data_IF_697468134798
#
_entry.id   IF_697468134798
#
_cell.length_a   1.000
_cell.length_b   1.000
_cell.length_c   1.000
_cell.angle_alpha   90.00
_cell.angle_beta   90.00
_cell.angle_gamma   90.00
#
_symmetry.space_group_name_H-M   'P 1'
#
loop_
_entity.id
_entity.type
_entity.pdbx_description
1 polymer ?
#
# COMPACT_ATOMS: atom_id res chain seq x y z
N UNK A 1 -20.84 17.48 6.19
CA UNK A 1 -18.82 17.65 6.11
C UNK A 1 -18.78 18.59 6.96
N UNK A 2 -18.03 18.26 7.45
CA UNK A 2 -17.30 19.98 7.87
C UNK A 2 -16.14 20.93 6.79
N UNK A 3 -16.08 21.29 7.06
CA UNK A 3 -16.20 22.74 5.98
C UNK A 3 -14.74 22.43 4.96
N UNK A 4 -13.66 21.14 5.97
CA UNK A 4 -12.44 21.02 5.51
C UNK A 4 -11.89 19.66 5.06
N UNK A 5 -13.46 18.79 5.05
CA UNK A 5 -12.95 17.02 4.29
C UNK A 5 -12.31 17.41 3.23
N UNK A 6 -11.17 16.88 2.71
CA UNK A 6 -10.93 16.42 1.56
C UNK A 6 -10.60 14.95 1.76
N UNK A 7 -11.07 14.75 0.03
CA UNK A 7 -10.01 13.35 -0.10
C UNK A 7 -9.42 12.98 -1.47
N UNK A 8 -8.43 11.90 -1.23
CA UNK A 8 -7.62 11.90 -2.92
C UNK A 8 -7.44 10.28 -2.82
N UNK A 9 -6.76 9.71 -3.92
CA UNK A 9 -6.96 8.19 -4.24
C UNK A 9 -5.62 7.91 -4.54
N UNK A 10 -4.81 6.99 -4.48
CA UNK A 10 -3.58 6.48 -5.11
C UNK A 10 -4.08 5.15 -5.55
N UNK A 11 -3.86 4.83 -6.84
CA UNK A 11 -3.68 3.69 -7.64
C UNK A 11 -2.07 3.78 -7.90
N UNK A 12 -1.58 2.03 -7.96
CA UNK A 12 0.02 2.47 -8.31
C UNK A 12 0.00 0.90 -8.94
N UNK A 13 0.81 0.39 -9.33
CA UNK A 13 1.03 -0.68 -10.16
C UNK A 13 -0.24 -1.70 -10.24
N UNK A 14 -0.67 -1.25 -11.68
CA UNK A 14 -1.97 -1.27 -11.93
C UNK A 14 -1.54 -2.38 -13.59
N UNK A 15 -0.47 -2.51 -13.75
CA UNK A 15 0.33 -3.64 -14.76
C UNK A 15 -0.65 -3.49 -15.59
N UNK A 16 -1.32 -3.10 -16.49
CA UNK A 16 -2.22 -3.75 -17.96
C UNK A 16 -1.48 -4.01 -18.76
N UNK A 17 -1.89 -5.34 -19.60
CA UNK A 17 -0.90 -6.19 -20.24
C UNK A 17 -1.01 -7.58 -19.95
N UNK A 18 0.21 -8.46 -20.55
CA UNK A 18 0.14 -9.91 -20.56
C UNK A 18 0.50 -10.83 -19.27
N UNK A 19 1.84 -9.67 -18.32
CA UNK A 19 2.01 -10.65 -17.05
C UNK A 19 1.31 -11.13 -16.24
N UNK A 20 1.51 -12.52 -16.22
CA UNK A 20 0.14 -13.22 -14.89
C UNK A 20 0.68 -12.37 -13.54
N UNK A 21 -0.38 -12.20 -13.05
CA UNK A 21 -0.78 -11.29 -11.50
C UNK A 21 -1.74 -11.95 -10.96
N UNK A 22 -1.74 -11.66 -9.76
CA UNK A 22 -2.98 -12.63 -8.67
C UNK A 22 -4.27 -11.72 -8.91
N UNK A 23 -4.38 -10.90 -9.51
CA UNK A 23 -5.51 -9.87 -10.37
C UNK A 23 -5.52 -10.02 -11.42
N UNK A 24 -7.39 -9.49 -12.59
CA UNK A 24 -6.76 -9.10 -13.69
C UNK A 24 -6.76 -7.82 -13.59
N UNK A 25 -5.49 -7.24 -14.35
CA UNK A 25 -5.07 -5.82 -14.28
C UNK A 25 -6.24 -5.08 -14.83
N UNK A 26 -7.09 -5.04 -15.89
CA UNK A 26 -8.04 -4.64 -16.50
C UNK A 26 -9.58 -4.48 -15.82
N UNK A 27 -10.02 -5.44 -14.94
CA UNK A 27 -11.09 -5.59 -14.47
C UNK A 27 -10.79 -5.17 -12.76
N UNK A 28 -9.71 -5.11 -12.15
CA UNK A 28 -9.27 -5.01 -11.10
C UNK A 28 -9.38 -3.34 -10.96
N UNK A 29 -9.08 -2.73 -11.91
CA UNK A 29 -8.96 -1.18 -12.82
C UNK A 29 -10.33 -0.73 -12.82
N UNK A 30 -10.74 -1.34 -13.23
CA UNK A 30 -12.12 -0.65 -14.09
C UNK A 30 -13.24 -0.36 -12.32
N UNK A 31 -13.22 -1.81 -12.05
CA UNK A 31 -14.04 -1.94 -10.29
C UNK A 31 -13.35 -0.40 -9.47
N UNK A 32 -11.87 -0.71 -9.52
CA UNK A 32 -11.53 0.35 -8.76
C UNK A 32 -12.41 2.23 -8.87
N UNK A 33 -11.77 2.15 -10.43
CA UNK A 33 -12.66 3.59 -10.86
C UNK A 33 -14.32 3.62 -10.75
N UNK A 34 -14.85 2.22 -10.45
CA UNK A 34 -16.12 2.67 -10.23
C UNK A 34 -17.14 3.09 -9.26
N UNK A 35 -15.54 2.46 -8.14
CA UNK A 35 -16.12 2.06 -6.61
C UNK A 35 -15.94 3.42 -6.13
N UNK A 36 -14.48 4.48 -6.56
CA UNK A 36 -14.14 5.60 -6.41
C UNK A 36 -15.19 6.56 -6.62
N UNK A 37 -15.67 6.63 -7.42
CA UNK A 37 -16.92 7.17 -8.05
C UNK A 37 -18.24 6.84 -7.82
N UNK A 38 -18.40 6.13 -6.91
CA UNK A 38 -19.60 5.56 -5.97
C UNK A 38 -19.96 5.80 -4.89
N UNK A 39 -18.56 6.09 -4.65
CA UNK A 39 -18.39 7.11 -3.15
C UNK A 39 -19.09 8.32 -2.83
N UNK A 40 -20.22 8.99 -1.42
CA UNK A 40 -20.74 9.61 -0.93
C UNK A 40 -19.43 11.28 -1.19
N UNK A 41 -18.28 10.49 -0.62
CA UNK A 41 -16.92 11.43 -0.69
C UNK A 41 -16.20 11.16 -1.92
N UNK A 42 -16.54 11.25 -2.66
CA UNK A 42 -16.06 10.49 -3.83
C UNK A 42 -14.44 11.90 -3.98
N UNK A 43 -13.54 11.01 -3.98
CA UNK A 43 -11.76 11.86 -4.20
C UNK A 43 -12.04 13.00 -5.39
N UNK A 44 -11.70 13.84 -4.70
CA UNK A 44 -10.81 15.59 -5.62
C UNK A 44 -9.97 14.70 -6.55
N UNK A 45 -9.18 14.23 -6.42
CA UNK A 45 -7.77 14.03 -7.29
C UNK A 45 -7.76 12.59 -7.30
N UNK A 46 -7.22 11.77 -8.23
CA UNK A 46 -6.67 10.39 -8.80
C UNK A 46 -5.36 10.44 -8.43
N UNK A 47 -4.54 9.85 -8.04
CA UNK A 47 -3.07 10.05 -8.60
C UNK A 47 -2.64 8.44 -8.48
N UNK A 48 -1.94 8.15 -9.53
CA UNK A 48 -1.66 7.07 -10.43
C UNK A 48 0.43 6.83 -10.64
N UNK A 49 0.87 6.33 -9.35
CA UNK A 49 1.89 6.47 -9.22
C UNK A 49 2.98 5.47 -9.42
N UNK A 50 2.65 5.55 -11.16
CA UNK A 50 3.38 4.82 -12.27
C UNK A 50 2.98 2.81 -12.26
N UNK A 51 4.10 2.28 -13.06
CA UNK A 51 3.88 1.17 -13.20
C UNK A 51 2.17 0.75 -14.07
N UNK A 52 1.33 1.80 -14.75
CA UNK A 52 0.61 1.48 -15.93
C UNK A 52 0.02 0.14 -16.63
N UNK A 53 1.42 -0.55 -16.94
CA UNK A 53 1.36 -1.02 -17.78
C UNK A 53 2.48 -1.87 -17.32
N UNK A 54 2.66 -3.25 -18.13
CA UNK A 54 3.61 -4.64 -18.21
C UNK A 54 4.65 -3.81 -18.57
N UNK A 55 5.01 -4.22 -19.90
CA UNK A 55 5.85 -3.66 -20.72
C UNK A 55 6.33 -2.45 -21.76
N UNK A 56 5.65 -1.15 -21.28
CA UNK A 56 5.67 0.16 -21.92
C UNK A 56 5.56 0.07 -23.16
N UNK A 57 4.55 -0.42 -23.89
CA UNK A 57 4.09 -0.60 -25.39
C UNK A 57 2.60 0.49 -25.55
N UNK A 58 2.82 0.96 -26.80
CA UNK A 58 1.91 1.59 -27.34
C UNK A 58 0.25 1.29 -26.99
N UNK A 59 0.22 -0.03 -27.42
CA UNK A 59 -0.93 -0.73 -27.11
C UNK A 59 -1.64 -1.01 -26.06
N UNK A 60 -0.82 -1.33 -25.07
CA UNK A 60 -0.93 -1.40 -23.05
C UNK A 60 -1.10 -0.04 -22.95
N UNK A 61 -0.75 1.30 -23.40
CA UNK A 61 -0.76 2.79 -22.79
C UNK A 61 -2.19 3.18 -23.43
N UNK A 62 -2.33 2.50 -24.96
CA UNK A 62 -4.07 2.46 -25.00
C UNK A 62 -5.30 2.11 -24.96
N UNK A 63 -5.07 0.65 -23.90
CA UNK A 63 -5.68 0.15 -23.30
C UNK A 63 -5.86 0.71 -22.38
N UNK A 64 -5.19 1.45 -21.49
CA UNK A 64 -4.94 1.71 -20.26
C UNK A 64 -5.74 2.91 -20.16
N UNK A 65 -5.97 4.27 -21.56
CA UNK A 65 -6.39 5.04 -21.78
C UNK A 65 -7.67 4.96 -22.34
N UNK A 66 -8.24 3.46 -22.73
CA UNK A 66 -9.68 3.62 -22.87
C UNK A 66 -10.37 2.91 -21.73
N UNK A 67 -9.72 2.58 -20.05
CA UNK A 67 -10.26 2.29 -19.54
C UNK A 67 -10.45 3.05 -18.24
N UNK A 68 -9.49 4.58 -18.45
CA UNK A 68 -10.08 5.54 -17.64
C UNK A 68 -10.68 6.53 -18.44
N UNK A 69 -10.50 6.94 -19.58
CA UNK A 69 -11.56 7.60 -20.20
C UNK A 69 -12.69 7.96 -20.11
N UNK A 70 -13.47 7.32 -18.82
CA UNK A 70 -14.74 7.29 -18.84
C UNK A 70 -14.55 7.96 -17.36
N UNK A 71 -13.65 7.90 -16.21
CA UNK A 71 -13.48 8.09 -15.21
C UNK A 71 -13.57 9.94 -14.83
N UNK A 72 -14.55 10.30 -13.99
CA UNK A 72 -15.20 11.83 -13.83
C UNK A 72 -14.10 12.20 -12.91
N UNK A 73 -13.24 11.84 -11.69
CA UNK A 73 -12.46 12.16 -11.15
C UNK A 73 -11.36 12.08 -11.96
N UNK A 74 -10.80 13.92 -11.93
CA UNK A 74 -9.56 14.58 -12.16
C UNK A 74 -8.57 13.71 -11.98
N UNK A 75 -7.75 13.55 -12.95
CA UNK A 75 -6.48 12.14 -12.50
C UNK A 75 -5.25 12.69 -12.83
N UNK A 76 -4.16 12.32 -12.52
CA UNK A 76 -2.61 12.40 -12.73
C UNK A 76 -1.93 11.12 -12.70
N UNK A 77 -1.14 11.14 -13.91
CA UNK A 77 -0.19 9.80 -13.57
C UNK A 77 1.49 10.02 -13.73
N UNK A 78 2.29 9.57 -13.27
CA UNK A 78 4.19 9.66 -13.34
C UNK A 78 4.37 8.65 -14.21
N UNK A 79 5.25 8.25 -14.95
CA UNK A 79 5.92 7.59 -15.95
C UNK A 79 6.57 6.71 -15.11
N UNK A 80 7.15 5.48 -15.23
CA UNK A 80 8.11 4.93 -14.48
C UNK A 80 8.55 3.48 -15.58
N UNK A 81 9.35 3.01 -15.00
CA UNK A 81 10.61 1.74 -15.82
C UNK A 81 9.67 0.83 -16.78
N UNK A 82 8.45 0.32 -16.52
CA UNK A 82 7.36 -0.40 -16.45
C UNK A 82 7.06 0.09 -18.11
N UNK A 83 6.53 1.96 -17.50
CA UNK A 83 5.59 2.51 -18.83
C UNK A 83 6.66 2.91 -19.56
N UNK A 84 7.73 2.62 -19.74
CA UNK A 84 9.01 3.42 -20.37
C UNK A 84 9.57 1.88 -21.61
N UNK A 85 9.06 0.66 -20.95
CA UNK A 85 10.48 -0.39 -21.36
C UNK A 85 10.34 -0.53 -23.09
N UNK A 86 8.97 -0.20 -23.30
CA UNK A 86 8.83 -1.09 -24.60
C UNK A 86 8.89 0.25 -25.84
N UNK A 87 9.40 0.73 -25.44
CA UNK A 87 9.71 2.09 -26.49
C UNK A 87 11.40 2.79 -26.55
N UNK A 88 11.20 3.14 -27.71
CA UNK A 88 13.06 3.82 -27.78
C UNK A 88 13.08 5.16 -26.85
N UNK A 89 11.70 5.81 -27.17
CA UNK A 89 11.62 7.29 -26.72
C UNK A 89 10.37 7.18 -26.08
N UNK A 90 9.90 8.57 -25.21
CA UNK A 90 9.20 8.77 -24.42
C UNK A 90 7.37 9.07 -25.17
N UNK A 91 7.50 8.88 -26.36
CA UNK A 91 6.38 9.09 -27.48
C UNK A 91 5.16 8.34 -27.35
N UNK A 92 5.04 7.31 -26.60
CA UNK A 92 3.86 6.43 -26.27
C UNK A 92 3.39 6.87 -24.93
N UNK A 93 4.25 7.25 -24.46
CA UNK A 93 3.31 7.71 -23.23
C UNK A 93 3.02 9.03 -23.46
N UNK A 94 3.63 9.66 -24.12
CA UNK A 94 3.30 11.26 -24.39
C UNK A 94 2.39 11.51 -25.23
N UNK A 95 1.95 10.65 -25.89
CA UNK A 95 0.65 10.48 -27.00
C UNK A 95 -0.48 10.12 -26.46
N UNK A 96 -0.44 9.28 -25.45
CA UNK A 96 -1.54 8.60 -24.78
C UNK A 96 -1.87 9.28 -23.20
N UNK A 97 -0.71 9.49 -22.49
CA UNK A 97 -1.16 10.14 -21.00
C UNK A 97 -0.42 11.68 -20.61
N UNK A 98 0.17 12.16 -21.46
CA UNK A 98 1.02 12.82 -21.37
C UNK A 98 2.44 13.52 -20.74
N UNK A 99 2.68 14.49 -20.12
CA UNK A 99 4.18 15.04 -19.31
C UNK A 99 4.85 14.08 -18.49
N UNK A 100 5.94 13.09 -18.36
CA UNK A 100 6.65 12.54 -17.27
C UNK A 100 6.31 12.75 -15.84
N UNK A 101 6.25 14.18 -15.95
CA UNK A 101 6.38 14.97 -14.47
C UNK A 101 5.04 16.04 -14.88
N UNK A 102 4.46 15.85 -13.65
CA UNK A 102 3.74 16.80 -13.44
C UNK A 102 2.93 17.71 -12.16
N UNK A 103 2.65 18.40 -12.12
CA UNK A 103 1.81 19.23 -10.65
C UNK A 103 0.11 19.50 -10.61
N UNK A 104 -0.52 19.14 -9.84
CA UNK A 104 -1.85 20.04 -9.99
C UNK A 104 -1.96 20.36 -8.24
N UNK A 105 -2.99 21.17 -8.30
CA UNK A 105 -3.96 21.84 -7.33
C UNK A 105 -5.32 21.29 -7.01
N UNK A 106 -5.62 20.83 -6.24
CA UNK A 106 -7.18 20.41 -5.37
C UNK A 106 -7.26 20.69 -4.50
N UNK A 107 -8.08 21.35 -3.52
CA UNK A 107 -8.35 22.08 -2.50
C UNK A 107 -7.36 22.76 -1.85
N UNK A 108 -7.39 22.15 -0.69
CA UNK A 108 -5.85 23.12 -0.02
C UNK A 108 -4.71 22.40 -0.10
N UNK A 109 -4.66 21.44 -1.10
CA UNK A 109 -3.62 20.32 -1.68
C UNK A 109 -2.83 20.78 -2.96
N UNK A 110 -1.36 21.27 -3.08
CA UNK A 110 -0.86 20.43 -4.15
C UNK A 110 -0.16 19.40 -4.00
N UNK A 111 0.27 18.53 -5.50
CA UNK A 111 0.52 17.25 -5.61
C UNK A 111 1.69 17.55 -6.40
N UNK A 112 2.53 17.10 -6.40
CA UNK A 112 3.34 17.08 -7.37
C UNK A 112 3.94 15.80 -7.41
N UNK A 113 3.99 15.51 -8.97
CA UNK A 113 4.18 13.86 -9.60
C UNK A 113 5.33 13.74 -10.40
N UNK A 114 6.29 13.32 -9.30
CA UNK A 114 7.99 13.67 -10.47
C UNK A 114 7.99 12.19 -10.76
N UNK A 115 8.38 12.07 -11.80
CA UNK A 115 9.37 10.50 -12.48
C UNK A 115 10.43 10.80 -11.92
N UNK A 116 10.76 9.69 -11.23
CA UNK A 116 11.98 9.47 -10.40
C UNK A 116 13.15 8.80 -11.09
N UNK A 117 12.81 8.16 -12.30
CA UNK A 117 13.48 7.02 -13.43
C UNK A 117 14.01 8.20 -14.47
N UNK A 118 15.53 8.96 -14.31
CA UNK A 118 15.51 9.91 -15.50
C UNK A 118 16.61 8.53 -16.41
N UNK A 119 17.33 7.22 -15.84
CA UNK A 119 18.31 6.92 -16.87
C UNK A 119 17.71 5.35 -17.29
N UNK A 120 17.78 5.29 -18.26
CA UNK A 120 17.15 4.26 -19.30
C UNK A 120 18.19 2.89 -18.99
N UNK A 121 19.37 3.55 -18.95
CA UNK A 121 20.52 3.11 -19.36
C UNK A 121 21.16 1.64 -18.49
N UNK A 122 21.03 2.52 -16.97
CA UNK A 122 21.68 1.38 -15.64
C UNK A 122 20.97 1.08 -14.66
N UNK A 123 20.67 0.12 -15.79
CA UNK A 123 19.31 -0.88 -14.48
C UNK A 123 18.19 -0.19 -14.05
N UNK A 124 17.82 0.60 -14.68
CA UNK A 124 16.47 1.60 -14.03
C UNK A 124 17.10 1.98 -12.44
N UNK A 125 17.98 2.76 -12.15
CA UNK A 125 18.44 3.44 -10.61
C UNK A 125 17.73 4.66 -10.92
N UNK A 126 17.68 4.90 -9.99
CA UNK A 126 17.05 6.37 -9.56
C UNK A 126 18.45 7.63 -9.78
N UNK A 127 18.47 8.56 -10.61
CA UNK A 127 19.68 9.42 -10.77
C UNK A 127 19.18 10.47 -11.19
N UNK A 128 18.83 11.61 -10.04
CA UNK A 128 18.26 13.11 -10.50
C UNK A 128 19.74 13.99 -10.67
N UNK A 129 19.02 14.51 -11.58
CA UNK A 129 20.23 15.49 -12.12
C UNK A 129 19.94 16.93 -11.51
N UNK A 130 20.24 18.12 -11.51
CA UNK A 130 20.78 19.39 -11.01
C UNK A 130 18.91 19.47 -11.64
N UNK A 131 19.01 19.68 -12.95
CA UNK A 131 17.93 20.30 -13.82
C UNK A 131 16.28 19.67 -12.73
N UNK A 132 16.47 18.00 -12.55
CA UNK A 132 15.54 17.65 -12.03
C UNK A 132 15.12 18.40 -10.59
N UNK A 133 16.18 18.94 -9.61
CA UNK A 133 15.98 19.27 -8.11
C UNK A 133 15.48 20.85 -8.29
N UNK A 134 16.12 21.44 -9.77
CA UNK A 134 15.13 22.86 -9.75
C UNK A 134 14.07 22.35 -9.74
N UNK A 135 13.43 21.85 -11.08
CA UNK A 135 12.24 21.69 -11.01
C UNK A 135 11.15 21.46 -9.71
N UNK A 136 11.82 20.68 -9.29
CA UNK A 136 10.98 20.55 -8.01
C UNK A 136 11.21 20.84 -6.75
N UNK A 137 12.38 21.93 -6.40
CA UNK A 137 12.53 22.97 -6.23
C UNK A 137 11.24 24.07 -6.70
N UNK A 138 11.27 24.56 -7.45
CA UNK A 138 10.75 25.20 -7.88
C UNK A 138 8.61 25.41 -7.70
N UNK A 139 8.11 23.61 -8.35
CA UNK A 139 7.33 23.10 -7.35
C UNK A 139 6.67 23.19 -6.36
N UNK A 140 7.76 23.19 -5.48
CA UNK A 140 7.59 23.09 -3.72
C UNK A 140 7.41 24.37 -3.61
N UNK A 141 8.47 25.64 -4.13
CA UNK A 141 8.33 26.93 -3.61
C UNK A 141 6.64 27.53 -3.84
N UNK A 142 6.37 27.32 -5.48
CA UNK A 142 5.14 27.27 -5.93
C UNK A 142 3.92 27.13 -5.23
N UNK A 143 4.10 26.06 -4.01
CA UNK A 143 3.04 25.97 -3.24
C UNK A 143 2.74 26.92 -2.44
N UNK A 144 3.06 27.82 -2.05
CA UNK A 144 2.92 28.48 -1.01
C UNK A 144 2.51 28.12 0.49
N UNK A 145 1.01 28.19 0.92
CA UNK A 145 0.89 28.02 2.20
C UNK A 145 -0.23 26.19 2.00
N UNK A 146 -0.06 26.04 0.63
CA UNK A 146 -0.74 24.96 0.42
C UNK A 146 0.02 23.83 1.31
N UNK A 147 -0.28 22.27 1.83
CA UNK A 147 -0.66 21.41 2.18
C UNK A 147 0.53 20.26 0.68
N UNK A 148 1.58 19.56 0.78
CA UNK A 148 2.16 19.55 -0.53
C UNK A 148 2.22 17.40 -0.16
N UNK A 149 1.67 17.13 -1.14
CA UNK A 149 2.27 15.43 -1.73
C UNK A 149 2.91 15.67 -2.68
N UNK A 150 4.06 14.94 -2.34
CA UNK A 150 4.84 14.52 -3.87
C UNK A 150 4.54 13.17 -3.92
N UNK A 151 4.61 12.64 -5.04
CA UNK A 151 4.50 11.23 -5.51
C UNK A 151 5.72 10.84 -6.54
N UNK A 152 6.19 9.46 -6.06
CA UNK A 152 7.49 9.03 -6.92
C UNK A 152 6.52 7.79 -6.90
N UNK A 153 7.37 6.83 -8.05
CA UNK A 153 6.99 5.72 -8.08
C UNK A 153 8.34 4.62 -6.81
N UNK A 154 9.43 4.56 -7.15
CA UNK A 154 10.04 4.15 -6.57
C UNK A 154 10.69 4.90 -5.16
N UNK A 155 10.32 3.97 -3.99
CA UNK A 155 10.35 4.93 -2.62
C UNK A 155 11.70 4.77 -1.90
N UNK A 156 12.47 6.21 -1.53
CA UNK A 156 13.89 6.17 -1.21
C UNK A 156 13.93 4.77 0.26
N UNK A 157 14.30 4.17 0.23
CA UNK A 157 14.60 2.30 0.91
C UNK A 157 14.41 2.96 2.80
N UNK A 158 13.30 2.20 3.30
CA UNK A 158 13.80 2.07 4.69
C UNK A 158 14.42 1.33 5.42
N UNK A 159 14.61 0.77 6.56
CA UNK A 159 15.75 -0.46 7.44
C UNK A 159 15.14 -1.71 6.76
N UNK A 160 14.00 -1.47 6.43
CA UNK A 160 12.94 -2.91 6.41
C UNK A 160 13.35 -3.39 4.71
N UNK A 161 13.31 -2.28 4.02
CA UNK A 161 13.80 -2.88 2.45
C UNK A 161 15.03 -3.42 2.09
N UNK A 162 15.29 -4.69 1.01
CA UNK A 162 16.54 -5.29 1.52
C UNK A 162 16.89 -4.77 0.11
N UNK A 163 16.11 -3.70 -1.09
CA UNK A 163 15.85 -3.39 -2.32
C UNK A 163 15.74 -2.45 -2.36
N UNK A 164 16.58 -0.79 -3.15
CA UNK A 164 16.18 0.21 -3.46
C UNK A 164 16.72 0.51 -4.70
N UNK A 165 16.12 1.60 -5.25
CA UNK A 165 16.10 1.91 -6.44
C UNK A 165 17.53 3.20 -6.23
N UNK A 166 17.13 4.16 -5.16
CA UNK A 166 18.40 5.30 -4.66
C UNK A 166 19.35 4.40 -4.19
N UNK A 167 20.50 5.68 -4.24
CA UNK A 167 21.46 5.53 -4.02
C UNK A 167 20.99 6.68 -2.41
N UNK A 168 21.84 6.33 -1.54
CA UNK A 168 22.11 6.40 -0.17
C UNK A 168 22.20 8.10 0.01
N UNK A 169 22.99 8.35 -0.54
CA UNK A 169 23.47 9.97 -0.74
C UNK A 169 22.06 10.72 -1.55
N UNK A 170 21.70 9.90 -2.36
CA UNK A 170 20.87 10.70 -3.48
C UNK A 170 19.29 10.30 -2.78
N UNK A 171 18.97 9.49 -2.26
CA UNK A 171 17.61 8.97 -1.37
C UNK A 171 17.83 10.51 -0.16
N UNK A 172 18.51 10.76 0.83
CA UNK A 172 18.72 11.71 1.81
C UNK A 172 18.76 13.03 1.18
N UNK A 173 19.36 13.62 0.01
CA UNK A 173 19.46 14.87 -0.60
C UNK A 173 17.93 15.38 -0.85
N UNK A 174 17.58 14.47 -1.55
CA UNK A 174 15.97 14.58 -2.02
C UNK A 174 14.76 14.54 -0.67
N UNK A 175 15.02 13.62 0.34
CA UNK A 175 14.28 13.59 1.36
C UNK A 175 14.34 14.89 1.78
N UNK A 176 16.02 15.56 2.22
CA UNK A 176 15.76 16.86 2.48
C UNK A 176 16.02 18.14 2.20
N UNK A 177 15.61 18.31 0.93
CA UNK A 177 14.97 18.67 0.31
C UNK A 177 13.21 18.78 0.65
N UNK A 178 12.47 18.09 0.19
CA UNK A 178 11.37 17.67 0.92
C UNK A 178 10.81 18.64 2.61
N UNK A 179 11.60 18.05 3.06
CA UNK A 179 11.58 18.43 4.76
C UNK A 179 11.37 19.85 4.72
N UNK A 180 12.04 20.60 3.88
CA UNK A 180 12.12 22.26 4.13
C UNK A 180 10.77 22.69 3.49
N UNK A 181 9.52 22.33 3.15
CA UNK A 181 8.32 22.49 2.99
C UNK A 181 7.23 21.95 3.32
N UNK A 182 6.16 22.25 3.71
CA UNK A 182 5.31 21.56 4.12
C UNK A 182 4.34 20.46 3.44
N UNK A 183 5.27 19.27 3.25
CA UNK A 183 5.16 18.31 2.99
C UNK A 183 4.77 17.30 3.99
N UNK A 184 3.10 16.62 3.42
CA UNK A 184 2.63 16.21 4.22
C UNK A 184 2.80 14.65 4.46
N UNK A 185 3.02 14.17 3.00
CA UNK A 185 3.77 12.90 2.71
C UNK A 185 4.60 12.67 1.56
N UNK A 186 5.21 11.84 1.51
CA UNK A 186 5.61 11.54 -0.06
C UNK A 186 5.43 10.15 -0.01
N UNK A 187 4.75 9.85 -1.22
CA UNK A 187 3.56 8.79 -1.68
C UNK A 187 4.47 8.11 -3.06
N UNK A 188 4.12 6.29 -2.34
CA UNK A 188 5.23 5.44 -3.54
C UNK A 188 4.26 4.20 -4.00
N UNK A 189 4.92 3.47 -4.87
CA UNK A 189 4.68 2.36 -5.35
C UNK A 189 5.57 1.28 -5.27
N UNK A 190 6.00 0.83 -6.54
CA UNK A 190 7.07 -0.22 -6.84
C UNK A 190 7.24 -1.68 -6.29
N UNK A 191 7.29 -1.69 -4.67
CA UNK A 191 7.51 -2.61 -3.94
C UNK A 191 5.90 -3.66 -3.83
N UNK A 192 5.10 -3.25 -4.39
CA UNK A 192 3.60 -3.94 -3.86
C UNK A 192 2.89 -3.97 -3.04
N UNK A 193 3.81 -3.25 -1.79
CA UNK A 193 3.54 -3.89 -0.49
C UNK A 193 2.97 -2.23 0.27
N UNK A 194 2.23 -2.08 1.41
CA UNK A 194 1.51 -1.40 2.17
C UNK A 194 2.67 -1.58 3.08
N UNK A 195 3.09 -0.03 3.20
CA UNK A 195 4.00 -0.11 4.08
C UNK A 195 4.06 1.68 4.14
N UNK A 196 4.47 2.12 5.68
CA UNK A 196 4.65 3.65 6.08
C UNK A 196 5.82 3.78 7.66
N UNK A 197 6.46 5.04 6.87
CA UNK A 197 8.15 4.90 7.56
C UNK A 197 8.23 6.47 8.05
N UNK A 198 8.98 7.02 8.79
CA UNK A 198 9.66 8.40 8.56
C UNK A 198 10.95 8.26 8.36
N UNK A 199 11.39 9.32 7.37
CA UNK A 199 12.92 9.31 7.07
C UNK A 199 13.71 10.65 7.01
N UNK A 200 14.62 11.19 7.06
CA UNK A 200 15.14 12.55 7.26
C UNK A 200 13.87 13.82 7.64
N UNK A 201 12.60 13.05 8.48
CA UNK A 201 11.47 14.21 8.70
C UNK A 201 10.16 14.14 7.64
N UNK A 202 10.65 13.28 6.50
CA UNK A 202 9.53 12.59 5.30
C UNK A 202 8.60 11.82 5.82
N UNK A 203 7.71 11.74 6.31
CA UNK A 203 6.71 10.78 6.18
C UNK A 203 6.29 9.93 5.04
N UNK A 204 6.78 8.64 4.70
CA UNK A 204 6.76 8.12 3.52
C UNK A 204 5.87 7.00 3.76
N UNK A 205 4.83 6.90 2.55
CA UNK A 205 3.53 6.23 2.35
C UNK A 205 3.88 5.55 1.31
N UNK A 206 4.10 3.90 1.62
CA UNK A 206 4.24 3.13 0.28
C UNK A 206 3.01 2.37 -0.29
N UNK A 207 2.36 2.00 -1.47
CA UNK A 207 0.98 2.04 -1.61
C UNK A 207 1.05 0.58 -2.14
N UNK A 208 0.23 -0.80 -1.77
CA UNK A 208 0.32 -1.96 -2.71
C UNK A 208 -0.23 -1.92 -3.95
N UNK A 209 0.34 -3.07 -4.49
CA UNK A 209 -0.08 -2.91 -6.53
C UNK A 209 -1.77 -3.14 -6.12
N UNK A 210 -2.31 -2.40 -7.34
CA UNK A 210 -3.66 -2.79 -7.55
C UNK A 210 -3.87 -3.77 -8.15
N UNK A 211 -3.21 -4.59 -8.58
CA UNK A 211 -2.83 -6.34 -9.26
C UNK A 211 -2.91 -6.74 -8.27
N UNK A 212 -2.10 -6.57 -7.14
CA UNK A 212 -1.50 -7.26 -6.14
C UNK A 212 -0.31 -8.01 -6.70
N UNK A 213 0.76 -9.10 -6.00
CA UNK A 213 2.07 -9.92 -6.81
C UNK A 213 2.17 -10.93 -6.41
N UNK A 214 2.33 -11.99 -6.96
CA UNK A 214 3.18 -13.73 -6.94
C UNK A 214 4.62 -12.69 -6.58
N UNK A 215 4.75 -13.19 -5.00
CA UNK A 215 6.23 -12.87 -4.55
C UNK A 215 6.90 -14.62 -5.14
N UNK A 216 7.29 -14.46 -5.90
CA UNK A 216 8.56 -15.54 -6.51
C UNK A 216 9.48 -15.84 -5.73
N UNK A 217 10.06 -15.83 -4.75
CA UNK A 217 11.11 -15.89 -3.55
C UNK A 217 10.03 -16.22 -2.03
N UNK A 218 8.57 -16.22 -2.88
CA UNK A 218 8.51 -16.47 -1.38
C UNK A 218 7.23 -18.06 -1.52
N UNK A 219 7.45 -18.54 -2.35
CA UNK A 219 6.69 -20.00 -2.62
C UNK A 219 5.16 -18.99 -3.42
N UNK A 220 5.05 -18.33 -4.49
CA UNK A 220 3.86 -17.77 -5.04
C UNK A 220 2.99 -17.14 -3.63
N UNK A 221 3.42 -16.56 -3.24
CA UNK A 221 2.27 -16.18 -1.80
C UNK A 221 2.14 -14.49 -2.66
N UNK A 222 0.72 -14.18 -2.72
CA UNK A 222 -0.02 -13.69 -3.09
C UNK A 222 0.25 -12.54 -2.35
N UNK A 223 0.27 -11.32 -2.59
CA UNK A 223 0.51 -9.75 -2.20
C UNK A 223 -1.37 -9.32 -2.42
N UNK A 224 -2.10 -8.50 -1.85
CA UNK A 224 -3.16 -8.39 -1.85
C UNK A 224 -3.62 -7.33 -2.46
N UNK A 225 -4.30 -7.48 -3.84
CA UNK A 225 -4.69 -6.44 -5.01
C UNK A 225 -5.67 -4.96 -3.73
N UNK A 226 -5.44 -3.98 -4.51
CA UNK A 226 -6.06 -2.65 -3.85
C UNK A 226 -5.27 -1.58 -4.47
N UNK A 227 -6.12 -0.84 -3.40
CA UNK A 227 -5.77 1.09 -3.82
C UNK A 227 -6.08 1.21 -2.61
N UNK A 228 -5.48 2.81 -1.94
CA UNK A 228 -5.25 3.60 -1.28
C UNK A 228 -5.86 5.07 -1.18
N UNK A 229 -7.06 5.04 -0.35
CA UNK A 229 -7.37 6.55 -0.16
C UNK A 229 -7.07 7.23 0.98
N UNK A 230 -6.93 8.25 0.81
CA UNK A 230 -6.25 9.68 1.65
C UNK A 230 -7.38 10.63 2.35
N UNK A 231 -7.44 10.74 3.28
CA UNK A 231 -8.96 11.90 4.29
C UNK A 231 -7.99 12.78 4.62
N UNK A 232 -8.05 14.25 4.69
CA UNK A 232 -7.52 15.25 5.23
C UNK A 232 -8.70 16.10 5.79
N UNK A 233 -8.63 15.92 6.95
CA UNK A 233 -9.53 16.75 7.83
C UNK A 233 -9.47 17.73 8.42
N UNK A 234 -8.63 19.08 7.40
CA UNK A 234 -8.06 20.18 7.94
C UNK A 234 -7.12 20.20 8.67
N UNK A 235 -6.24 19.25 9.18
CA UNK A 235 -5.41 18.85 10.61
C UNK A 235 -4.42 17.79 10.36
N UNK A 236 -5.18 16.47 10.19
CA UNK A 236 -4.14 15.30 10.13
C UNK A 236 -4.70 14.62 8.75
N UNK A 237 -4.02 14.17 7.95
CA UNK A 237 -3.99 13.78 6.99
C UNK A 237 -3.84 11.48 7.26
N UNK A 238 -4.66 11.00 7.00
CA UNK A 238 -4.91 9.25 7.16
C UNK A 238 -4.76 9.00 5.76
N UNK A 239 -4.91 7.62 5.80
CA UNK A 239 -4.93 6.68 4.98
C UNK A 239 -5.22 5.27 4.92
N UNK A 240 -6.26 4.92 3.73
CA UNK A 240 -6.67 3.62 4.48
C UNK A 240 -6.57 2.60 3.26
N UNK A 241 -6.22 1.12 3.80
CA UNK A 241 -5.99 0.53 2.45
C UNK A 241 -7.42 0.09 2.29
N UNK A 242 -7.55 0.17 0.41
CA UNK A 242 -8.82 -0.64 0.37
C UNK A 242 -7.91 -2.16 -0.59
N UNK A 243 -8.69 -2.89 -0.37
CA UNK A 243 -8.39 -4.20 -0.74
C UNK A 243 -9.52 -4.32 -1.68
N UNK A 244 -9.07 -5.38 -3.14
CA UNK A 244 -9.64 -5.11 -4.35
C UNK A 244 -10.51 -6.48 -4.58
N UNK A 245 -11.02 -6.84 -5.75
CA UNK A 245 -11.99 -8.16 -5.88
C UNK A 245 -12.00 -8.58 -6.40
N UNK A 246 -11.16 -8.45 -7.60
CA UNK A 246 -11.17 -9.51 -8.43
C UNK A 246 -9.75 -9.95 -8.73
N UNK A 247 -9.54 -11.17 -7.97
CA UNK A 247 -8.46 -11.99 -7.76
C UNK A 247 -8.60 -12.71 -9.05
N UNK A 248 -7.74 -12.88 -10.04
CA UNK A 248 -7.58 -14.01 -11.18
C UNK A 248 -6.52 -15.56 -10.43
N UNK A 249 -6.94 -15.57 -9.69
CA UNK A 249 -6.62 -17.43 -9.03
C UNK A 249 -7.18 -18.24 -9.81
N UNK A 250 -5.93 -19.32 -10.64
CA UNK A 250 -6.72 -20.25 -11.56
C UNK A 250 -8.00 -20.85 -10.68
N UNK A 251 -9.10 -21.17 -11.34
CA UNK A 251 -10.32 -21.81 -10.62
C UNK A 251 -9.66 -23.33 -10.61
N UNK A 252 -8.86 -23.29 -10.88
CA UNK A 252 -8.26 -24.87 -10.79
C UNK A 252 -8.30 -25.24 -9.05
N UNK A 253 -8.76 -26.08 -8.80
CA UNK A 253 -8.99 -26.47 -7.31
C UNK A 253 -7.87 -26.90 -7.27
N UNK A 254 -6.82 -27.83 -7.16
CA UNK A 254 -5.31 -28.03 -7.30
C UNK A 254 -4.59 -26.87 -7.44
N UNK A 255 -4.29 -26.14 -8.28
CA UNK A 255 -3.71 -24.84 -7.65
C UNK A 255 -3.84 -23.83 -6.06
N UNK A 256 -5.61 -23.78 -6.44
CA UNK A 256 -5.92 -22.97 -5.10
C UNK A 256 -5.82 -23.81 -3.70
N UNK A 257 -5.70 -25.41 -3.65
CA UNK A 257 -5.28 -25.87 -2.76
C UNK A 257 -3.73 -26.07 -2.30
N UNK A 258 -3.04 -26.12 -3.73
CA UNK A 258 -1.53 -25.44 -3.32
C UNK A 258 -0.76 -24.13 -2.90
N UNK A 259 -1.38 -23.27 -3.34
CA UNK A 259 -1.81 -21.92 -2.42
C UNK A 259 -2.39 -21.51 -1.14
N UNK A 260 -3.13 -22.62 -0.44
CA UNK A 260 -3.67 -22.67 0.74
C UNK A 260 -2.85 -23.61 1.62
N UNK A 261 -2.22 -24.77 0.72
CA UNK A 261 -1.52 -25.30 1.59
C UNK A 261 -0.11 -24.97 2.02
N UNK A 262 0.59 -24.01 1.16
CA UNK A 262 2.03 -23.42 1.47
C UNK A 262 1.55 -22.41 2.50
N UNK A 263 0.75 -22.11 2.36
CA UNK A 263 0.66 -21.19 3.24
C UNK A 263 -1.00 -21.26 4.56
N UNK A 264 -0.68 -21.62 5.25
CA UNK A 264 -2.04 -22.33 6.36
C UNK A 264 -2.97 -21.01 7.50
N UNK A 265 -2.02 -20.16 7.43
CA UNK A 265 -2.62 -18.87 8.04
C UNK A 265 -3.56 -18.19 6.92
N UNK A 266 -3.45 -18.39 5.63
CA UNK A 266 -4.34 -18.02 4.43
C UNK A 266 -5.93 -19.04 4.49
N UNK A 267 -5.44 -19.71 4.74
CA UNK A 267 -6.66 -20.97 5.10
C UNK A 267 -7.55 -20.91 6.27
N UNK A 268 -6.63 -20.63 7.58
CA UNK A 268 -7.14 -20.14 8.46
C UNK A 268 -8.53 -18.74 8.42
N UNK A 269 -7.73 -18.20 7.37
CA UNK A 269 -8.67 -16.76 7.13
C UNK A 269 -10.20 -17.03 6.91
N UNK A 270 -10.36 -18.32 6.28
CA UNK A 270 -11.49 -17.99 5.78
C UNK A 270 -12.12 -17.40 4.54
N UNK A 271 -10.57 -16.40 4.28
CA UNK A 271 -10.87 -15.91 3.03
C UNK A 271 -10.83 -17.06 1.95
N UNK A 272 -11.27 -17.72 1.48
CA UNK A 272 -11.48 -18.78 0.58
C UNK A 272 -12.53 -18.27 0.12
N UNK A 273 -13.69 -17.59 0.77
CA UNK A 273 -14.53 -16.75 0.36
C UNK A 273 -14.02 -15.20 -0.81
N UNK A 274 -12.72 -14.61 -0.36
CA UNK A 274 -12.33 -13.54 -1.38
C UNK A 274 -11.18 -13.62 -2.07
N UNK A 275 -11.59 -14.85 -1.76
CA UNK A 275 -10.61 -15.48 -3.87
C UNK A 275 -12.22 -15.37 -5.08
N UNK A 276 -13.12 -15.10 -4.46
CA UNK A 276 -14.29 -15.25 -5.38
C UNK A 276 -14.53 -13.52 -6.02
N UNK A 277 -14.95 -13.86 -7.27
CA UNK A 277 -15.53 -12.13 -7.59
C UNK A 277 -16.72 -11.55 -6.92
N UNK A 278 -16.68 -11.85 -4.84
CA UNK A 278 -17.71 -11.17 -4.86
C UNK A 278 -17.52 -9.84 -4.59
N UNK A 279 -18.67 -8.93 -5.10
CA UNK A 279 -17.94 -7.36 -4.96
C UNK A 279 -18.02 -6.83 -3.08
N UNK A 280 -17.03 -6.46 -2.69
CA UNK A 280 -16.61 -5.87 -1.73
C UNK A 280 -17.69 -4.48 -1.05
N UNK A 281 -17.83 -4.31 -1.87
CA UNK A 281 -18.87 -2.97 -1.48
C UNK A 281 -20.14 -3.87 -0.90
N UNK A 282 -20.28 -5.19 -1.06
CA UNK A 282 -21.52 -6.00 0.56
C UNK A 282 -21.15 -5.71 1.50
N UNK A 283 -20.02 -6.09 1.92
CA UNK A 283 -18.89 -6.79 3.14
C UNK A 283 -18.13 -5.70 3.80
N UNK A 284 -18.22 -5.63 5.13
CA UNK A 284 -16.87 -5.15 6.08
C UNK A 284 -15.94 -5.75 5.33
N UNK A 285 -14.52 -4.58 5.32
CA UNK A 285 -13.29 -4.89 5.21
C UNK A 285 -12.74 -5.12 6.44
N UNK A 286 -12.25 -5.94 7.11
CA UNK A 286 -11.03 -5.36 8.11
C UNK A 286 -9.73 -5.45 7.79
N UNK A 287 -9.03 -4.77 8.36
CA UNK A 287 -7.32 -5.04 7.66
C UNK A 287 -6.58 -4.35 9.08
N UNK A 288 -5.52 -5.34 9.84
CA UNK A 288 -4.35 -5.06 10.83
C UNK A 288 -3.85 -4.27 10.15
N UNK A 289 -3.55 -2.92 10.32
CA UNK A 289 -2.24 -2.07 10.12
C UNK A 289 -1.00 -2.02 10.50
N UNK A 290 -1.23 -2.05 12.10
CA UNK A 290 -0.30 -1.91 12.58
C UNK A 290 0.26 -2.66 14.43
N UNK A 291 0.71 -3.48 14.53
CA UNK A 291 0.80 -4.50 15.93
C UNK A 291 2.22 -4.26 15.85
N UNK A 292 2.23 -2.85 17.24
CA UNK A 292 3.72 -3.42 17.93
C UNK A 292 4.51 -1.73 17.56
N UNK A 293 5.51 -1.98 17.93
CA UNK A 293 6.72 -0.81 17.88
C UNK A 293 7.57 -1.40 16.65
N UNK A 294 6.35 -1.81 15.20
CA UNK A 294 7.31 -2.30 14.09
C UNK A 294 8.50 -1.01 13.89
N UNK A 295 9.46 -1.10 14.49
CA UNK A 295 10.27 -0.54 14.37
C UNK A 295 11.19 -0.22 13.24
N UNK A 296 10.21 -1.10 12.12
CA UNK A 296 10.87 -1.81 10.61
C UNK A 296 10.11 -1.44 9.68
N UNK A 297 9.44 -0.10 9.33
CA UNK A 297 8.46 0.68 8.18
C UNK A 297 7.25 -0.81 8.42
N UNK A 298 6.62 -0.13 8.87
CA UNK A 298 4.82 -0.37 8.74
C UNK A 298 4.99 -1.85 8.69
N UNK A 299 3.51 -2.22 8.77
CA UNK A 299 3.53 -3.45 9.11
C UNK A 299 3.06 -4.13 7.73
N UNK A 300 3.77 -5.24 7.27
CA UNK A 300 3.77 -5.93 6.33
C UNK A 300 3.72 -7.31 6.35
N UNK A 301 2.61 -7.39 7.11
CA UNK A 301 1.82 -8.77 7.80
C UNK A 301 1.73 -9.81 6.81
N UNK A 302 2.13 -9.94 5.67
CA UNK A 302 2.15 -10.50 4.54
C UNK A 302 4.09 -11.08 4.42
N UNK A 303 4.42 -10.58 4.15
CA UNK A 303 6.04 -10.05 3.95
C UNK A 303 6.77 -10.65 5.21
N UNK A 304 6.36 -10.06 6.19
CA UNK A 304 7.26 -9.92 7.77
C UNK A 304 6.08 -10.29 8.61
N UNK A 305 6.54 -11.42 10.01
CA UNK A 305 5.62 -11.14 10.98
C UNK A 305 6.21 -9.93 11.75
N UNK A 306 5.16 -8.92 12.18
CA UNK A 306 5.04 -8.04 12.90
C UNK A 306 5.41 -8.49 14.54
N UNK A 307 7.28 -7.68 14.93
CA UNK A 307 7.72 -7.60 15.60
C UNK A 307 7.47 -6.87 16.85
N UNK A 308 7.17 -7.38 18.00
CA UNK A 308 6.33 -6.95 19.12
C UNK A 308 7.60 -6.61 20.19
N UNK A 309 7.98 -5.72 20.28
CA UNK A 309 9.05 -5.69 21.89
C UNK A 309 8.19 -4.70 23.00
N UNK A 310 6.95 -5.03 23.90
CA UNK A 310 6.89 -4.37 24.98
C UNK A 310 5.63 -3.92 24.53
N UNK A 311 4.92 -3.16 25.32
CA UNK A 311 3.69 -2.32 25.40
C UNK A 311 3.62 -1.28 24.26
N UNK A 312 2.94 -1.76 23.14
CA UNK A 312 2.45 -1.09 22.08
C UNK A 312 0.77 -0.45 21.87
N UNK A 313 0.60 -0.20 20.90
CA UNK A 313 -0.57 -0.16 19.93
C UNK A 313 -1.24 -1.22 19.06
N UNK A 314 -2.15 -1.91 18.98
CA UNK A 314 -2.61 -2.56 18.04
C UNK A 314 -3.57 -1.77 16.96
N UNK A 315 -3.78 -1.69 15.68
CA UNK A 315 -4.66 -0.72 14.71
C UNK A 315 -4.69 -1.36 13.59
N UNK A 316 -6.27 -1.07 13.38
CA UNK A 316 -7.43 -1.60 12.74
C UNK A 316 -7.83 -0.79 11.86
N UNK A 317 -7.89 -0.52 10.49
CA UNK A 317 -8.90 -0.30 9.74
C UNK A 317 -9.70 -1.23 9.32
N UNK A 318 -11.36 -0.39 9.16
CA UNK A 318 -12.15 -1.20 8.47
C UNK A 318 -13.25 0.28 7.71
N UNK A 319 -13.45 -1.45 6.47
CA UNK A 319 -14.22 -0.37 5.83
C UNK A 319 -15.89 -1.08 6.00
N UNK A 320 -16.98 -0.14 5.93
CA UNK A 320 -18.29 -0.36 5.72
C UNK A 320 -19.38 0.52 5.16
N UNK A 321 -19.42 0.32 3.60
CA UNK A 321 -20.18 1.61 3.20
C UNK A 321 -21.90 1.03 3.98
N UNK A 322 -22.21 -0.06 4.19
CA UNK A 322 -23.45 -0.48 3.91
C UNK A 322 -23.64 -0.89 5.42
N UNK A 323 -23.07 -0.92 6.16
CA UNK A 323 -23.26 -1.86 7.65
C UNK A 323 -22.60 -1.11 8.72
N UNK A 324 -23.46 -0.51 9.64
CA UNK A 324 -22.77 0.08 10.93
C UNK A 324 -21.89 -0.72 11.56
N UNK A 325 -20.96 -1.16 12.31
CA UNK A 325 -19.89 -1.58 12.82
C UNK A 325 -20.28 -1.86 14.20
N UNK A 326 -20.61 -3.06 14.77
CA UNK A 326 -21.19 -2.84 16.08
C UNK A 326 -19.96 -3.11 17.01
N UNK A 327 -18.81 -3.80 16.34
CA UNK A 327 -17.32 -4.19 17.31
C UNK A 327 -16.72 -4.86 16.29
N UNK A 328 -15.37 -3.88 17.30
CA UNK A 328 -14.11 -4.40 16.37
C UNK A 328 -13.14 -4.83 17.81
N UNK A 329 -12.67 -6.16 17.47
CA UNK A 329 -11.92 -6.79 18.26
C UNK A 329 -10.81 -7.49 18.00
N UNK A 330 -10.17 -7.42 19.56
CA UNK A 330 -8.38 -8.29 18.90
C UNK A 330 -8.64 -9.66 20.06
N UNK A 331 -7.85 -10.92 19.42
CA UNK A 331 -7.04 -12.13 19.95
C UNK A 331 -6.03 -12.51 19.18
N UNK A 332 -5.38 -13.27 20.38
CA UNK A 332 -4.08 -13.89 19.95
C UNK A 332 -4.74 -15.59 20.05
N UNK A 333 -5.55 -15.76 20.70
CA UNK A 333 -5.78 -17.04 20.89
C UNK A 333 -7.17 -17.90 20.06
N UNK A 334 -7.68 -17.29 19.82
CA UNK A 334 -8.99 -17.00 19.42
C UNK A 334 -10.15 -17.32 20.03
N UNK A 335 -10.08 -17.48 21.60
CA UNK A 335 -10.55 -17.36 22.99
C UNK A 335 -11.54 -16.32 23.20
N UNK A 336 -10.19 -15.66 23.79
CA UNK A 336 -10.46 -14.50 24.62
C UNK A 336 -10.00 -12.89 23.29
N UNK A 337 -11.22 -12.79 23.63
CA UNK A 337 -11.56 -11.35 22.87
C UNK A 337 -11.58 -10.28 23.00
N UNK A 338 -10.59 -9.32 23.18
CA UNK A 338 -10.54 -8.16 23.98
C UNK A 338 -10.87 -6.97 22.77
N UNK A 339 -11.72 -5.74 22.99
CA UNK A 339 -12.61 -4.59 22.50
C UNK A 339 -11.62 -3.65 22.15
N UNK A 340 -11.48 -3.35 20.87
CA UNK A 340 -11.06 -1.81 20.37
C UNK A 340 -11.54 -0.63 20.56
N UNK A 341 -11.07 0.30 20.67
CA UNK A 341 -11.63 1.82 20.42
C UNK A 341 -11.47 2.41 19.39
N UNK A 342 -12.92 3.10 18.88
CA UNK A 342 -12.47 3.78 17.53
C UNK A 342 -12.33 4.91 17.51
N UNK A 343 -11.07 5.48 17.21
CA UNK A 343 -10.79 6.73 17.05
C UNK A 343 -11.31 7.40 15.82
N UNK A 344 -11.62 7.07 14.75
CA UNK A 344 -11.89 7.72 13.40
C UNK A 344 -13.07 6.57 12.75
N UNK A 345 -14.27 7.58 12.41
CA UNK A 345 -15.40 7.00 12.50
C UNK A 345 -16.11 7.98 10.93
N UNK A 346 -16.29 6.98 9.90
CA UNK A 346 -17.35 7.24 8.97
C UNK A 346 -17.24 6.13 7.74
N UNK A 347 -17.50 5.89 6.27
CA UNK A 347 -17.48 4.73 5.90
C UNK A 347 -16.13 4.09 5.85
N UNK A 348 -14.59 4.85 6.47
CA UNK A 348 -13.51 4.49 6.95
C UNK A 348 -13.57 4.36 8.19
N UNK A 349 -12.96 3.84 8.91
CA UNK A 349 -12.81 3.80 10.48
C UNK A 349 -11.75 2.95 10.83
N UNK A 350 -10.94 3.72 11.87
CA UNK A 350 -9.94 3.16 12.21
C UNK A 350 -10.59 3.06 13.70
N UNK A 351 -9.22 1.98 14.49
CA UNK A 351 -9.41 1.24 15.44
C UNK A 351 -8.26 1.52 16.26
N UNK A 352 -7.77 1.50 17.52
CA UNK A 352 -6.95 1.22 18.41
C UNK A 352 -7.18 0.35 19.59
N UNK A 353 -6.08 -0.37 20.13
CA UNK A 353 -5.96 -1.31 21.30
C UNK A 353 -4.51 -1.52 21.98
N UNK A 354 -4.85 -0.36 23.32
CA UNK A 354 -3.28 -1.17 24.10
C UNK A 354 -2.98 -2.04 24.21
N UNK A 355 -1.91 -2.87 24.32
CA UNK A 355 -1.26 -3.93 24.13
C UNK A 355 0.07 -4.33 24.77
N UNK A 356 0.08 -5.12 26.06
CA UNK A 356 0.89 -5.10 26.75
C UNK A 356 1.48 -6.46 26.84
N UNK A 357 2.37 -7.32 26.41
CA UNK A 357 3.33 -8.79 25.79
C UNK A 357 3.78 -9.31 27.22
N UNK A 358 3.79 -8.14 28.29
CA UNK A 358 4.50 -8.76 29.42
C UNK A 358 4.25 -10.32 30.39
N UNK A 359 3.10 -10.52 30.09
CA UNK A 359 2.86 -12.35 30.49
C UNK A 359 2.89 -13.09 29.62
N UNK A 360 3.04 -12.82 28.56
CA UNK A 360 3.27 -13.88 26.82
C UNK A 360 4.64 -13.86 26.97
N UNK A 361 5.18 -15.79 26.26
CA UNK A 361 6.34 -16.15 25.92
C UNK A 361 6.67 -15.45 24.92
N UNK A 362 7.69 -15.22 24.45
CA UNK A 362 8.41 -15.30 23.49
C UNK A 362 8.14 -16.07 22.30
N UNK A 363 8.02 -15.79 20.91
CA UNK A 363 7.01 -16.92 20.44
C UNK A 363 6.30 -16.16 18.80
N UNK A 364 5.70 -16.84 18.22
CA UNK A 364 5.17 -16.77 17.02
C UNK A 364 3.68 -16.78 17.88
N UNK A 365 2.83 -15.67 17.33
CA UNK A 365 1.39 -16.12 17.30
C UNK A 365 0.86 -15.44 16.13
N UNK A 366 -1.12 -15.59 15.86
CA UNK A 366 -1.74 -14.90 14.94
C UNK A 366 -2.56 -14.08 16.00
N UNK A 367 -1.92 -12.96 15.41
CA UNK A 367 -3.23 -11.61 15.65
C UNK A 367 -4.44 -12.04 14.59
N UNK A 368 -5.73 -12.17 15.39
CA UNK A 368 -6.92 -11.86 14.92
C UNK A 368 -7.39 -10.61 15.36
N UNK A 369 -7.60 -9.99 13.90
CA UNK A 369 -8.97 -8.72 14.29
C UNK A 369 -10.23 -9.46 13.54
N UNK A 370 -11.52 -8.90 14.65
CA UNK A 370 -12.97 -9.15 13.91
C UNK A 370 -13.57 -7.60 14.08
N UNK A 371 -14.13 -7.97 13.04
CA UNK A 371 -15.43 -6.59 12.58
C UNK A 371 -16.66 -7.56 13.08
N UNK A 372 -17.47 -6.97 13.57
CA UNK A 372 -18.80 -7.47 13.71
C UNK A 372 -19.87 -6.62 13.25
N UNK A 373 -20.46 -6.67 11.90
CA UNK A 373 -21.36 -5.64 11.59
C UNK A 373 -23.28 -5.86 12.58
N UNK A 374 -23.71 -4.85 12.45
CA UNK A 374 -25.05 -4.54 12.83
C UNK A 374 -25.77 -5.65 12.38
N UNK A 375 -25.62 -6.49 11.85
CA UNK A 375 -26.71 -7.55 11.22
C UNK A 375 -26.17 -8.54 11.69
N UNK A 376 -24.86 -8.90 12.73
CA UNK A 376 -23.86 -9.73 13.24
C UNK A 376 -23.26 -10.81 12.50
N UNK A 377 -23.04 -10.30 11.42
CA UNK A 377 -21.93 -10.67 10.60
C UNK A 377 -20.40 -10.30 11.09
N UNK A 378 -19.71 -11.49 10.99
CA UNK A 378 -18.51 -11.38 11.22
C UNK A 378 -17.21 -11.31 9.80
N UNK A 379 -16.33 -10.57 9.91
CA UNK A 379 -15.45 -10.31 9.38
C UNK A 379 -14.05 -10.30 9.89
N UNK A 380 -13.26 -10.68 9.07
CA UNK A 380 -11.81 -11.39 9.89
C UNK A 380 -10.63 -10.78 9.64
N UNK A 381 -9.26 -10.19 9.66
CA UNK A 381 -7.95 -10.24 9.63
C UNK A 381 -7.30 -11.44 10.76
N UNK A 382 -6.07 -11.64 10.08
CA UNK A 382 -5.44 -12.70 10.59
C UNK A 382 -3.46 -12.22 10.46
N UNK A 383 -2.70 -11.90 11.33
CA UNK A 383 -1.35 -11.72 10.66
C UNK A 383 -0.54 -11.93 11.78
N UNK A 384 0.43 -12.87 11.43
CA UNK A 384 1.58 -13.34 12.26
C UNK A 384 2.19 -12.38 12.74
N UNK A 385 2.08 -12.40 14.26
CA UNK A 385 3.20 -11.54 15.06
C UNK A 385 4.10 -12.02 16.01
N UNK A 386 5.37 -11.78 16.09
CA UNK A 386 6.35 -12.11 16.84
C UNK A 386 6.53 -11.10 18.48
N UNK A 387 6.43 -12.07 19.63
CA UNK A 387 6.58 -11.21 20.49
C UNK A 387 8.23 -11.42 21.07
N UNK A 388 8.86 -10.38 21.37
CA UNK A 388 9.94 -10.65 21.83
C UNK A 388 10.17 -9.80 22.87
N UNK A 389 11.15 -10.16 23.73
CA UNK A 389 11.40 -10.08 24.79
C UNK A 389 12.80 -8.67 24.90
N UNK A 390 12.79 -7.74 25.62
CA UNK A 390 13.51 -6.52 25.23
C UNK A 390 14.88 -6.78 24.62
N UNK A 391 15.36 -7.89 25.50
CA UNK A 391 16.75 -8.68 25.34
C UNK A 391 16.72 -9.09 23.78
N UNK A 392 15.91 -9.32 22.98
CA UNK A 392 15.95 -9.78 21.55
C UNK A 392 15.84 -8.52 20.42
N UNK A 393 15.66 -7.46 20.89
CA UNK A 393 15.17 -6.76 20.04
C UNK A 393 16.71 -5.91 18.89
N UNK A 394 17.59 -5.85 19.65
CA UNK A 394 18.78 -5.57 18.72
C UNK A 394 19.06 -6.74 17.65
N UNK A 395 18.71 -8.15 18.17
CA UNK A 395 19.49 -9.26 17.61
C UNK A 395 18.63 -9.81 16.21
N UNK A 396 17.24 -9.05 16.60
CA UNK A 396 16.27 -9.46 15.70
C UNK A 396 16.62 -8.50 14.38
N UNK A 397 16.68 -7.14 14.70
CA UNK A 397 16.86 -5.95 13.65
C UNK A 397 18.00 -6.74 12.83
N UNK A 398 19.42 -7.00 13.51
CA UNK A 398 20.30 -7.58 13.03
C UNK A 398 19.92 -8.65 12.01
N UNK A 399 19.17 -9.55 12.19
CA UNK A 399 18.61 -10.49 11.70
C UNK A 399 18.12 -10.52 10.21
N UNK A 400 16.98 -9.55 10.46
CA UNK A 400 16.20 -9.15 9.37
C UNK A 400 16.94 -8.66 8.27
N UNK A 401 18.20 -8.03 8.48
CA UNK A 401 19.32 -6.86 7.57
C UNK A 401 20.06 -8.26 7.43
N UNK A 402 20.82 -9.20 7.98
CA UNK A 402 21.83 -10.11 7.64
C UNK A 402 21.15 -11.03 6.69
N UNK A 403 19.73 -11.15 6.96
CA UNK A 403 18.62 -12.57 6.69
C UNK A 403 18.02 -12.40 5.40
N UNK A 404 18.21 -11.42 4.73
CA UNK A 404 17.07 -10.98 3.35
C UNK A 404 16.82 -12.46 2.85
N UNK A 405 17.75 -13.28 2.41
CA UNK A 405 17.86 -13.76 1.45
C UNK A 405 17.49 -15.18 2.51
N UNK A 406 17.93 -15.41 3.60
CA UNK A 406 17.31 -16.41 4.89
C UNK A 406 16.16 -15.72 5.34
N UNK A 407 15.54 -14.82 5.76
CA UNK A 407 14.31 -14.35 5.85
C UNK A 407 13.28 -14.81 4.58
N UNK A 408 14.07 -14.84 3.43
CA UNK A 408 12.94 -15.39 2.79
C UNK A 408 12.98 -16.75 2.55
N UNK A 409 13.70 -17.61 3.06
CA UNK A 409 13.83 -18.61 3.17
C UNK A 409 13.21 -19.28 4.39
N UNK A 410 12.99 -18.56 5.52
CA UNK A 410 12.24 -18.76 6.41
C UNK A 410 10.87 -18.72 6.70
N UNK A 411 10.31 -17.58 5.91
CA UNK A 411 8.80 -17.24 6.15
C UNK A 411 8.29 -18.50 4.59
N UNK A 412 9.34 -19.37 3.95
CA UNK A 412 9.07 -20.42 3.25
C UNK A 412 8.73 -21.95 3.95
N UNK A 413 9.41 -22.05 5.01
CA UNK A 413 9.19 -23.06 6.07
C UNK A 413 7.51 -22.43 6.91
N UNK A 414 6.62 -23.33 6.62
CA UNK A 414 5.62 -22.99 7.67
C UNK A 414 6.18 -23.23 8.88
N UNK A 415 5.61 -22.12 10.28
CA UNK A 415 6.32 -22.16 11.10
C UNK A 415 5.53 -24.04 11.57
N UNK A 416 7.57 -24.56 12.04
CA UNK A 416 8.17 -25.69 12.80
C UNK A 416 7.74 -25.57 13.81
#
# INVERSE_FOLDING_TARGET
MKKNDFYFAQLTDIHIGTNPKPADAKLQFQWALSELQSFENTPEILLITGDLVCNGRRDELEEFKSVIKDCTIPWRALATNHDLWGEKDDSAWKDNIGDLRCSAVAGDFKFIMFNDITNRGDGWKVALEEADYQWLTDELESAGDKNIIVAIHNPPSSESHIYSRWGEDDARRFLRLLAKYNVKALISGDYHVNDEWEREGVRIINTGAMVGMFYNGLGNFPLKPGYRIFHWDGETLRSFWREGSYWTLPPDKEKKQMYCADFPLYSLHKRQDMWWPIPLYERIQVTLTAFGNASTGGPHPIVRPMHVFGKTVIKADVFSQHLDIAAVEWSLDNEHWFPMTGVWKGIWQQYEAEFDPGSLRNGEYLCKIRATGSDDSKYYDVVPVIICGPRNAPRIKDAVFAGATQFCQTMLTPFD
#
